data_IF_215487507474
#
_entry.id   IF_215487507474
#
_cell.length_a   1.000
_cell.length_b   1.000
_cell.length_c   1.000
_cell.angle_alpha   90.00
_cell.angle_beta   90.00
_cell.angle_gamma   90.00
#
_symmetry.space_group_name_H-M   'P 1'
#
loop_
_entity.id
_entity.type
_entity.pdbx_description
1 polymer ?
#
# COMPACT_ATOMS: atom_id res chain seq x y z
N UNK A 1 -14.76 9.70 -23.18
CA UNK A 1 -13.10 9.62 -23.61
C UNK A 1 -12.71 8.33 -23.37
N UNK A 2 -11.47 7.81 -24.55
CA UNK A 2 -10.89 6.71 -24.45
C UNK A 2 -10.38 6.52 -22.99
N UNK A 3 -10.11 5.63 -21.91
CA UNK A 3 -10.12 5.51 -20.96
C UNK A 3 -8.31 4.75 -21.51
N UNK A 4 -7.50 5.58 -20.98
CA UNK A 4 -6.02 4.55 -21.30
C UNK A 4 -6.05 3.58 -20.62
N UNK A 5 -5.86 2.41 -20.80
CA UNK A 5 -5.54 0.89 -19.70
C UNK A 5 -4.54 1.19 -19.00
N UNK A 6 -4.70 1.06 -17.38
CA UNK A 6 -3.91 1.02 -16.41
C UNK A 6 -2.27 -0.01 -16.85
N UNK A 7 -2.99 -0.30 -17.58
CA UNK A 7 -2.07 -1.72 -17.91
C UNK A 7 -0.71 -1.45 -18.63
N UNK A 8 -1.06 0.49 -19.35
CA UNK A 8 -0.13 0.89 -21.14
C UNK A 8 0.96 1.58 -20.01
N UNK A 9 1.52 1.37 -18.90
CA UNK A 9 3.20 2.26 -18.10
C UNK A 9 3.82 3.07 -18.80
N UNK A 10 3.69 2.81 -20.15
CA UNK A 10 4.61 3.66 -21.15
C UNK A 10 3.92 4.64 -21.46
N UNK A 11 3.07 4.57 -22.09
CA UNK A 11 1.76 5.87 -22.64
C UNK A 11 1.61 6.82 -21.27
N UNK A 12 1.71 6.53 -20.27
CA UNK A 12 1.59 7.19 -18.99
C UNK A 12 2.60 8.46 -18.87
N UNK A 13 3.92 7.57 -18.93
CA UNK A 13 5.63 8.22 -19.12
C UNK A 13 5.64 8.90 -20.57
N UNK A 14 5.54 8.32 -21.20
CA UNK A 14 5.06 9.60 -22.81
C UNK A 14 4.29 10.65 -22.46
N UNK A 15 3.30 10.58 -21.69
CA UNK A 15 2.67 11.72 -21.63
C UNK A 15 2.75 12.79 -20.54
N UNK A 16 3.42 12.16 -19.54
CA UNK A 16 4.48 12.72 -18.29
C UNK A 16 5.51 13.69 -18.94
N UNK A 17 6.20 13.07 -20.03
CA UNK A 17 7.21 13.85 -20.76
C UNK A 17 6.60 15.21 -21.61
N UNK A 18 6.10 14.65 -21.88
CA UNK A 18 4.96 15.68 -23.18
C UNK A 18 4.51 16.95 -22.77
N UNK A 19 4.01 16.72 -21.29
CA UNK A 19 3.30 18.07 -20.55
C UNK A 19 5.28 18.00 -19.88
N UNK A 20 6.27 18.54 -20.24
CA UNK A 20 6.93 18.95 -19.48
C UNK A 20 8.21 19.54 -20.77
N UNK A 21 8.15 18.82 -21.96
CA UNK A 21 9.25 19.28 -22.89
C UNK A 21 8.65 19.42 -24.17
N UNK A 22 8.56 21.13 -25.08
CA UNK A 22 8.85 21.92 -25.86
C UNK A 22 9.46 21.22 -26.84
N UNK A 23 8.87 21.23 -27.98
CA UNK A 23 9.72 20.99 -29.02
C UNK A 23 10.09 19.88 -29.73
N UNK A 24 9.64 18.87 -29.16
CA UNK A 24 9.74 17.74 -29.41
C UNK A 24 9.44 17.43 -30.99
N UNK A 25 10.65 16.74 -31.98
CA UNK A 25 9.90 16.18 -33.16
C UNK A 25 9.85 14.55 -33.69
N UNK A 26 10.24 14.03 -32.73
CA UNK A 26 10.13 12.63 -32.62
C UNK A 26 10.36 11.89 -31.83
N UNK A 27 9.24 10.62 -31.24
CA UNK A 27 9.75 9.63 -30.05
C UNK A 27 11.12 9.71 -29.21
N UNK A 28 11.71 9.58 -30.31
CA UNK A 28 13.43 8.76 -29.85
C UNK A 28 14.27 10.38 -29.30
N UNK A 29 13.42 11.53 -29.52
CA UNK A 29 14.12 12.84 -29.17
C UNK A 29 13.72 12.86 -27.96
N UNK A 30 12.29 11.98 -27.29
CA UNK A 30 11.61 11.91 -25.88
C UNK A 30 12.99 11.29 -25.06
N UNK A 31 13.09 10.22 -25.47
CA UNK A 31 14.01 9.43 -25.21
C UNK A 31 15.51 9.23 -25.07
N UNK A 32 15.78 10.64 -25.98
CA UNK A 32 17.18 10.94 -26.08
C UNK A 32 17.50 12.24 -25.02
N UNK A 33 18.57 11.57 -23.94
CA UNK A 33 18.97 12.36 -22.72
C UNK A 33 20.05 12.63 -22.52
N UNK A 34 20.83 14.13 -22.53
CA UNK A 34 22.13 14.37 -22.86
C UNK A 34 22.68 13.40 -23.52
N UNK A 35 22.27 13.48 -24.41
CA UNK A 35 22.71 12.86 -26.16
C UNK A 35 22.65 11.34 -25.92
N UNK A 36 22.16 10.73 -25.20
CA UNK A 36 22.11 9.43 -24.89
C UNK A 36 20.50 8.55 -25.06
N UNK A 37 20.57 7.90 -26.08
CA UNK A 37 18.79 7.24 -26.05
C UNK A 37 18.65 5.72 -25.56
N UNK A 38 17.60 6.41 -23.96
CA UNK A 38 16.83 5.11 -23.80
C UNK A 38 16.24 4.07 -24.26
N UNK A 39 16.25 3.35 -23.70
CA UNK A 39 15.13 2.52 -24.38
C UNK A 39 13.69 2.38 -24.30
N UNK A 40 12.84 3.05 -23.45
CA UNK A 40 11.92 3.15 -22.86
C UNK A 40 11.95 4.99 -22.40
N UNK A 41 10.11 5.23 -22.18
CA UNK A 41 10.25 6.26 -21.55
C UNK A 41 9.87 6.28 -20.23
N UNK A 42 9.68 5.26 -19.68
CA UNK A 42 9.98 4.89 -18.31
C UNK A 42 11.41 5.48 -17.77
N UNK A 43 12.32 5.08 -18.35
CA UNK A 43 13.78 5.06 -18.78
C UNK A 43 14.34 6.56 -18.31
N UNK A 44 13.78 6.86 -19.81
CA UNK A 44 13.85 8.79 -19.97
C UNK A 44 13.67 9.74 -18.43
N UNK A 45 12.39 9.27 -18.22
CA UNK A 45 11.94 9.82 -17.09
C UNK A 45 12.56 9.91 -15.59
N UNK A 46 13.49 8.88 -15.59
CA UNK A 46 14.48 8.41 -14.65
C UNK A 46 15.60 9.00 -14.92
N UNK A 47 16.09 8.76 -15.70
CA UNK A 47 17.69 9.83 -16.12
C UNK A 47 16.99 11.39 -15.74
N UNK A 48 15.98 11.81 -16.07
CA UNK A 48 15.60 12.93 -16.16
C UNK A 48 14.91 13.71 -14.55
N UNK A 49 15.00 12.68 -13.84
CA UNK A 49 14.68 12.98 -12.09
C UNK A 49 13.44 13.10 -11.62
N UNK A 50 12.41 12.79 -12.80
CA UNK A 50 10.80 12.77 -12.89
C UNK A 50 10.31 12.01 -12.02
N UNK A 51 10.73 10.66 -12.11
CA UNK A 51 10.55 9.47 -11.05
C UNK A 51 11.00 9.50 -9.94
N UNK A 52 10.43 9.78 -8.66
CA UNK A 52 10.76 9.48 -7.37
C UNK A 52 11.28 7.90 -7.29
N UNK A 53 12.17 7.76 -6.69
CA UNK A 53 12.78 5.86 -6.17
C UNK A 53 11.55 5.52 -5.19
N UNK A 54 12.07 4.68 -5.03
CA UNK A 54 10.88 3.35 -3.94
C UNK A 54 10.62 4.08 -2.79
N UNK A 55 11.72 5.25 -2.58
CA UNK A 55 10.97 5.96 -1.68
C UNK A 55 10.22 6.12 -0.96
N UNK A 56 9.41 6.86 -1.58
CA UNK A 56 7.78 7.16 -0.90
C UNK A 56 7.09 5.97 -0.74
N UNK A 57 7.15 5.01 -1.51
CA UNK A 57 6.90 3.73 -0.98
C UNK A 57 7.08 3.36 0.64
N UNK A 58 8.50 3.11 0.85
CA UNK A 58 8.97 3.27 1.96
C UNK A 58 8.75 3.73 2.97
N UNK A 59 8.24 5.28 2.80
CA UNK A 59 7.81 6.26 3.59
C UNK A 59 6.17 6.03 3.96
N UNK A 60 5.87 5.66 2.97
CA UNK A 60 3.76 5.32 3.26
C UNK A 60 3.82 3.94 3.83
N UNK A 61 4.64 2.96 3.46
CA UNK A 61 4.51 1.59 4.77
C UNK A 61 4.62 1.61 5.90
N UNK A 62 5.97 2.63 6.15
CA UNK A 62 6.41 3.11 7.75
C UNK A 62 4.93 3.68 8.39
N UNK A 63 4.39 4.40 7.84
CA UNK A 63 3.80 5.59 8.57
C UNK A 63 2.61 4.62 8.53
N UNK A 64 1.75 3.66 7.59
CA UNK A 64 0.78 2.75 7.99
C UNK A 64 1.35 1.92 8.62
N UNK A 65 2.32 0.91 8.88
CA UNK A 65 2.73 0.16 10.02
C UNK A 65 2.59 0.69 11.38
N UNK A 66 2.51 1.68 11.69
CA UNK A 66 2.34 2.86 13.21
C UNK A 66 0.56 3.04 13.64
N UNK A 67 0.17 2.77 12.49
CA UNK A 67 -0.99 2.81 12.86
C UNK A 67 -2.38 1.72 12.49
N UNK A 68 -1.83 0.97 11.57
CA UNK A 68 -2.36 -0.28 10.86
C UNK A 68 -2.56 -1.41 11.15
N UNK A 69 -3.39 -2.64 10.93
CA UNK A 69 -2.92 -3.84 11.88
C UNK A 69 -2.19 -4.27 10.58
N UNK A 70 -1.10 -5.41 10.84
CA UNK A 70 -0.32 -6.21 9.81
C UNK A 70 -1.31 -6.68 8.44
N UNK A 71 -2.44 -6.95 8.68
CA UNK A 71 -3.53 -7.62 7.43
C UNK A 71 -3.72 -6.32 6.66
N UNK A 72 -3.93 -5.12 7.13
CA UNK A 72 -4.12 -4.45 6.15
C UNK A 72 -3.52 -3.47 5.52
N UNK A 73 -1.86 -3.65 6.23
CA UNK A 73 -0.60 -3.45 5.63
C UNK A 73 -0.20 -4.20 4.41
N UNK A 74 -0.36 -5.60 4.66
CA UNK A 74 -0.80 -6.33 3.47
C UNK A 74 -1.63 -6.28 2.41
N UNK A 75 -2.79 -5.51 2.51
CA UNK A 75 -3.24 -5.29 1.09
C UNK A 75 -2.92 -4.17 0.58
N UNK A 76 -2.45 -2.93 1.40
CA UNK A 76 -1.62 -2.01 0.86
C UNK A 76 -0.09 -2.32 0.38
N UNK A 77 0.29 -3.42 0.64
CA UNK A 77 1.99 -4.02 -0.07
C UNK A 77 0.94 -4.67 -1.29
N UNK A 78 0.13 -5.62 -1.63
CA UNK A 78 -0.26 -5.80 -2.85
C UNK A 78 -0.97 -4.54 -3.96
N UNK A 79 -1.32 -3.78 -3.20
CA UNK A 79 -1.75 -2.71 -4.05
C UNK A 79 -0.58 -1.26 -4.56
N UNK A 80 0.60 -1.67 -3.57
CA UNK A 80 1.58 -1.24 -4.53
C UNK A 80 1.98 -1.43 -5.15
N UNK A 81 2.37 -2.96 -4.92
CA UNK A 81 2.89 -4.23 -6.05
C UNK A 81 2.19 -4.51 -7.69
N UNK A 82 0.91 -3.80 -7.39
CA UNK A 82 -0.07 -4.02 -8.60
C UNK A 82 0.29 -2.40 -9.24
N UNK A 83 0.30 -1.48 -8.83
CA UNK A 83 0.12 -0.41 -9.44
C UNK A 83 1.18 0.97 -9.44
N UNK A 84 2.06 0.63 -8.06
CA UNK A 84 3.01 1.65 -7.97
C UNK A 84 4.16 1.71 -8.40
N UNK A 85 4.32 0.96 -9.13
CA UNK A 85 5.63 0.90 -10.11
C UNK A 85 6.85 0.56 -9.28
N UNK A 86 7.05 0.00 -8.51
CA UNK A 86 7.92 -0.48 -7.66
C UNK A 86 9.42 -0.69 -8.70
N UNK A 87 10.49 -0.12 -8.04
CA UNK A 87 11.27 -0.84 -9.10
C UNK A 87 12.15 -1.94 -8.14
N UNK A 88 11.70 -2.25 -7.11
CA UNK A 88 12.65 -3.12 -6.10
C UNK A 88 11.54 -3.96 -5.01
N UNK A 89 10.67 -4.33 -5.72
CA UNK A 89 9.64 -5.34 -4.84
C UNK A 89 10.35 -6.18 -3.23
N UNK A 90 11.66 -6.77 -4.25
CA UNK A 90 12.13 -7.69 -3.02
C UNK A 90 13.04 -6.86 -2.10
N UNK A 91 13.32 -5.36 -2.11
CA UNK A 91 13.82 -4.65 -1.06
C UNK A 91 12.83 -4.14 -0.33
N UNK A 92 11.80 -3.83 -0.68
CA UNK A 92 10.86 -3.65 -0.31
C UNK A 92 9.91 -4.20 0.63
N UNK A 93 9.75 -5.46 0.13
CA UNK A 93 9.49 -6.45 1.46
C UNK A 93 10.56 -6.91 2.32
N UNK A 94 11.56 -6.93 2.16
CA UNK A 94 12.90 -7.24 2.93
C UNK A 94 13.18 -5.70 4.38
N UNK A 95 13.03 -4.79 3.86
CA UNK A 95 12.50 -3.59 4.45
C UNK A 95 11.32 -3.96 6.23
N UNK A 96 10.30 -4.24 5.17
CA UNK A 96 8.77 -4.00 5.87
C UNK A 96 8.40 -5.84 6.37
N UNK A 97 8.67 -6.50 5.89
CA UNK A 97 8.64 -7.96 6.65
C UNK A 97 8.07 -8.48 7.86
N UNK A 98 8.99 -7.74 9.10
CA UNK A 98 9.05 -7.70 10.30
C UNK A 98 7.71 -7.10 10.48
N UNK A 99 6.87 -5.59 9.93
CA UNK A 99 5.71 -5.35 10.58
C UNK A 99 4.42 -5.91 9.45
N UNK A 100 4.88 -6.59 8.07
CA UNK A 100 3.74 -6.87 7.98
C UNK A 100 3.64 -8.40 7.83
N UNK A 101 4.43 -9.06 9.31
CA UNK A 101 4.06 -10.37 9.49
C UNK A 101 3.81 -10.99 10.99
N UNK A 102 3.84 -9.28 12.02
CA UNK A 102 4.10 -8.94 13.39
C UNK A 102 2.82 -10.33 13.73
N UNK A 103 1.64 -10.11 13.40
CA UNK A 103 0.65 -11.10 13.76
C UNK A 103 0.93 -12.57 13.47
N UNK A 104 0.85 -13.17 12.46
CA UNK A 104 2.18 -14.64 12.28
C UNK A 104 2.81 -14.54 13.00
N UNK A 105 3.83 -13.51 13.37
CA UNK A 105 5.02 -14.01 14.39
C UNK A 105 4.49 -13.68 15.66
N UNK A 106 3.36 -13.39 16.35
CA UNK A 106 2.91 -13.69 17.40
C UNK A 106 1.68 -14.86 17.48
N UNK A 107 1.61 -15.60 16.39
CA UNK A 107 0.94 -16.58 16.71
C UNK A 107 2.07 -17.67 16.68
N UNK A 108 2.65 -17.64 15.82
CA UNK A 108 3.47 -18.96 15.29
C UNK A 108 5.16 -18.62 15.53
N UNK A 109 6.13 -17.86 14.84
CA UNK A 109 7.26 -17.79 15.49
C UNK A 109 8.32 -16.77 14.39
N UNK A 110 9.47 -16.16 14.92
CA UNK A 110 9.70 -15.37 13.72
C UNK A 110 10.16 -16.33 12.58
N UNK A 111 10.71 -17.51 12.54
CA UNK A 111 11.21 -18.03 11.26
C UNK A 111 10.03 -18.35 10.80
N UNK A 112 8.52 -18.54 10.67
CA UNK A 112 7.69 -19.25 10.45
C UNK A 112 6.17 -18.02 10.04
N UNK A 113 6.78 -17.01 10.77
CA UNK A 113 5.40 -16.10 10.30
C UNK A 113 5.55 -15.04 8.87
N UNK A 114 6.85 -14.84 8.71
CA UNK A 114 6.82 -14.54 6.92
C UNK A 114 6.65 -15.03 6.35
N UNK A 115 6.57 -16.47 6.35
CA UNK A 115 6.35 -17.27 5.22
C UNK A 115 4.72 -17.52 5.14
N UNK A 116 3.85 -17.33 6.17
CA UNK A 116 2.96 -17.28 6.41
C UNK A 116 1.84 -15.53 5.72
N UNK A 117 2.43 -14.53 6.10
CA UNK A 117 2.53 -13.62 5.40
C UNK A 117 2.63 -13.35 4.11
N UNK A 118 3.84 -14.53 3.07
CA UNK A 118 4.13 -14.33 2.17
C UNK A 118 2.81 -15.36 1.42
N UNK A 119 2.24 -16.45 1.88
CA UNK A 119 1.50 -17.13 1.73
C UNK A 119 0.12 -15.94 1.35
N UNK A 120 -0.42 -15.56 2.44
CA UNK A 120 -1.74 -14.31 2.59
C UNK A 120 -1.60 -13.11 1.40
N UNK A 121 0.25 -12.87 0.92
CA UNK A 121 0.67 -11.95 -0.07
C UNK A 121 0.11 -12.60 -1.56
N UNK A 122 0.38 -13.58 -1.57
CA UNK A 122 0.42 -14.16 -3.06
C UNK A 122 -0.59 -14.24 -3.32
N UNK A 123 -2.38 -13.90 -2.52
CA UNK A 123 -3.42 -14.52 -2.89
C UNK A 123 -3.99 -13.43 -2.93
N UNK A 124 -3.72 -12.00 -1.87
CA UNK A 124 -3.84 -10.82 -2.66
C UNK A 124 -3.33 -10.70 -3.91
N UNK A 125 -2.13 -10.75 -4.11
CA UNK A 125 -1.48 -10.39 -5.60
C UNK A 125 -2.32 -10.85 -6.63
N UNK A 126 -2.95 -11.82 -6.79
CA UNK A 126 -3.83 -12.51 -7.62
C UNK A 126 -4.89 -11.68 -8.14
N UNK A 127 -5.74 -10.86 -7.25
CA UNK A 127 -6.52 -9.72 -7.69
C UNK A 127 -6.02 -8.73 -8.71
N UNK A 128 -4.68 -8.72 -8.50
CA UNK A 128 -3.96 -7.36 -9.62
C UNK A 128 -3.25 -8.75 -10.58
N UNK A 129 -3.45 -9.68 -10.91
CA UNK A 129 -3.18 -10.62 -11.90
C UNK A 129 -1.17 -10.85 -11.54
N UNK A 130 -0.94 -10.57 -10.35
CA UNK A 130 0.33 -10.69 -9.94
C UNK A 130 0.25 -11.67 -9.29
N UNK A 131 1.98 -12.54 -8.85
CA UNK A 131 1.87 -13.64 -7.65
C UNK A 131 3.33 -13.61 -7.66
N UNK A 132 3.95 -14.72 -6.23
CA UNK A 132 5.04 -14.13 -5.84
C UNK A 132 6.31 -14.11 -6.89
N UNK A 133 6.12 -15.26 -7.58
CA UNK A 133 6.98 -14.87 -8.45
C UNK A 133 6.94 -13.96 -9.25
N UNK A 134 5.99 -13.42 -9.81
CA UNK A 134 6.02 -12.12 -10.94
C UNK A 134 6.47 -11.02 -9.97
N UNK A 135 6.91 -11.05 -8.91
CA UNK A 135 6.86 -9.80 -8.06
C UNK A 135 8.32 -10.63 -7.34
N UNK A 136 9.21 -11.60 -7.94
CA UNK A 136 10.23 -11.77 -7.20
C UNK A 136 10.60 -12.17 -5.88
N UNK A 137 9.56 -12.43 -5.23
CA UNK A 137 9.68 -13.27 -3.66
C UNK A 137 9.69 -14.33 -3.95
N UNK A 138 9.99 -15.05 -2.26
CA UNK A 138 10.55 -16.30 -2.35
C UNK A 138 8.97 -17.21 -2.57
N UNK A 139 8.47 -18.06 -3.34
CA UNK A 139 7.39 -19.05 -3.76
C UNK A 139 7.38 -19.60 -2.06
N UNK A 140 6.07 -19.77 -2.01
CA UNK A 140 5.67 -20.10 -0.29
C UNK A 140 4.86 -20.99 -0.67
N UNK A 141 4.47 -22.49 -0.41
CA UNK A 141 3.60 -23.72 -0.51
C UNK A 141 3.12 -23.31 1.07
N UNK A 142 1.98 -22.43 1.42
CA UNK A 142 1.54 -23.24 2.52
C UNK A 142 -0.08 -22.53 2.36
N UNK A 143 -0.88 -23.60 3.10
CA UNK A 143 -1.89 -23.45 3.09
C UNK A 143 -2.14 -22.38 3.85
N UNK A 144 -2.76 -20.85 3.68
CA UNK A 144 -2.93 -19.75 4.75
C UNK A 144 -4.66 -19.99 4.05
N UNK A 145 -5.30 -20.25 5.63
CA UNK A 145 -6.82 -20.05 5.64
C UNK A 145 -7.35 -18.65 5.63
N UNK A 146 -7.75 -18.35 4.11
CA UNK A 146 -7.12 -16.81 3.39
C UNK A 146 -7.87 -16.05 3.81
N UNK A 147 -8.73 -16.46 4.76
CA UNK A 147 -9.99 -14.88 5.21
C UNK A 147 -10.28 -15.39 6.71
N UNK A 148 -9.76 -14.77 7.40
CA UNK A 148 -9.57 -14.05 8.55
C UNK A 148 -9.74 -12.34 8.54
N UNK A 149 -10.35 -12.31 7.29
CA UNK A 149 -10.99 -10.23 7.27
C UNK A 149 -12.33 -10.68 7.66
N UNK A 150 -12.83 -11.40 8.29
CA UNK A 150 -14.14 -11.18 9.54
C UNK A 150 -13.24 -11.39 10.30
N UNK A 151 -12.92 -10.21 10.90
CA UNK A 151 -12.84 -10.40 12.34
C UNK A 151 -14.25 -10.73 13.21
N UNK A 152 -14.03 -12.01 13.77
CA UNK A 152 -15.42 -12.40 13.80
C UNK A 152 -15.60 -11.37 15.36
N UNK A 153 -15.99 -10.40 15.46
CA UNK A 153 -16.45 -9.29 16.82
C UNK A 153 -17.15 -10.23 17.32
N UNK A 154 -18.24 -10.89 17.15
CA UNK A 154 -18.98 -11.87 18.33
C UNK A 154 -18.50 -13.13 18.67
N UNK A 155 -17.76 -13.46 18.14
CA UNK A 155 -16.62 -14.48 18.92
C UNK A 155 -15.39 -14.62 19.61
N UNK A 156 -14.49 -13.36 18.79
CA UNK A 156 -13.36 -13.16 19.92
C UNK A 156 -14.18 -12.15 21.14
N UNK A 157 -15.63 -11.02 21.08
CA UNK A 157 -16.44 -10.43 22.14
C UNK A 157 -16.71 -12.06 23.17
N UNK A 158 -17.13 -13.27 22.61
CA UNK A 158 -17.74 -14.40 23.39
C UNK A 158 -16.31 -14.37 24.41
N UNK A 159 -15.32 -14.74 23.35
CA UNK A 159 -13.62 -15.12 23.95
C UNK A 159 -13.36 -14.05 25.55
N UNK A 160 -13.48 -12.76 24.93
CA UNK A 160 -13.26 -11.62 25.96
C UNK A 160 -13.86 -11.63 27.21
N UNK A 161 -15.32 -12.10 26.67
CA UNK A 161 -16.24 -11.97 27.86
C UNK A 161 -16.26 -13.03 29.19
N UNK A 162 -16.11 -14.50 28.26
CA UNK A 162 -15.71 -15.71 29.09
C UNK A 162 -14.28 -15.30 29.49
N UNK A 163 -13.62 -14.77 29.23
CA UNK A 163 -12.23 -14.60 29.83
C UNK A 163 -11.87 -13.55 31.05
N UNK A 164 -13.30 -12.70 31.37
CA UNK A 164 -13.10 -11.52 31.79
C UNK A 164 -14.11 -12.04 33.00
N UNK A 165 -14.90 -12.93 32.96
CA UNK A 165 -15.59 -13.88 33.87
C UNK A 165 -14.66 -14.76 34.75
N UNK A 166 -13.94 -14.56 34.35
CA UNK A 166 -12.46 -15.51 35.10
C UNK A 166 -11.42 -14.44 35.57
N UNK A 167 -11.60 -13.09 35.92
CA UNK A 167 -10.06 -12.54 36.42
C UNK A 167 -10.77 -12.11 37.93
N UNK A 168 -9.78 -11.70 38.57
CA UNK A 168 -9.39 -11.39 39.91
C UNK A 168 -10.19 -9.77 39.90
N UNK A 169 -10.06 -9.38 40.96
CA UNK A 169 -10.57 -7.80 41.57
C UNK A 169 -9.48 -6.93 40.80
N UNK A 170 -8.48 -7.62 40.98
CA UNK A 170 -6.80 -6.24 40.45
C UNK A 170 -7.11 -6.85 38.50
N UNK A 171 -7.14 -7.47 38.00
CA UNK A 171 -6.86 -7.59 36.99
C UNK A 171 -8.36 -6.81 35.91
N UNK A 172 -9.39 -7.41 36.95
CA UNK A 172 -10.47 -6.67 35.83
C UNK A 172 -10.52 -4.97 35.80
N UNK A 173 -10.17 -4.77 37.50
CA UNK A 173 -10.27 -3.02 37.83
C UNK A 173 -9.02 -2.54 36.37
N UNK A 174 -8.14 -3.03 35.89
CA UNK A 174 -7.03 -2.75 35.50
C UNK A 174 -7.42 -3.11 33.79
N UNK A 175 -8.04 -4.04 33.29
CA UNK A 175 -8.77 -4.14 31.94
C UNK A 175 -10.07 -2.98 31.90
N UNK A 176 -10.85 -2.78 32.99
CA UNK A 176 -12.50 -1.47 32.80
C UNK A 176 -11.48 0.06 32.86
N UNK A 177 -10.03 0.21 33.58
CA UNK A 177 -9.56 1.29 33.19
C UNK A 177 -8.70 1.55 31.67
N UNK A 178 -8.18 0.59 31.32
CA UNK A 178 -7.83 0.84 29.63
C UNK A 178 -9.27 0.53 29.08
N UNK A 179 -10.51 0.18 29.14
CA UNK A 179 -11.34 -0.03 28.22
C UNK A 179 -11.89 1.58 28.44
N UNK A 180 -11.99 2.20 29.56
CA UNK A 180 -12.61 3.47 29.80
C UNK A 180 -11.87 4.30 28.98
N UNK A 181 -10.42 4.63 29.09
CA UNK A 181 -10.03 4.82 28.19
C UNK A 181 -10.15 4.91 26.77
N UNK A 182 -10.05 3.74 26.62
CA UNK A 182 -10.11 3.73 24.85
C UNK A 182 -11.92 4.43 24.66
N UNK A 183 -12.50 4.26 25.44
CA UNK A 183 -13.91 4.72 24.92
C UNK A 183 -13.79 6.00 24.99
N UNK A 184 -13.40 6.99 26.06
CA UNK A 184 -13.42 8.10 25.99
C UNK A 184 -12.42 8.92 25.32
N UNK A 185 -11.41 7.88 24.67
CA UNK A 185 -10.05 8.31 23.51
C UNK A 185 -10.93 8.25 22.27
N UNK A 186 -12.01 7.32 21.39
CA UNK A 186 -12.80 7.43 20.47
C UNK A 186 -13.94 8.13 20.91
N UNK A 187 -14.30 8.14 21.69
CA UNK A 187 -15.52 9.37 21.45
C UNK A 187 -14.96 10.65 21.42
N UNK A 188 -13.66 11.11 21.61
CA UNK A 188 -12.73 12.25 21.43
C UNK A 188 -11.92 12.37 20.20
N UNK A 189 -12.08 11.02 19.63
CA UNK A 189 -10.95 10.32 18.15
C UNK A 189 -12.08 9.86 17.05
N UNK A 190 -13.23 10.97 16.69
CA UNK A 190 -13.99 10.26 15.30
C UNK A 190 -13.22 9.84 13.96
N UNK A 191 -11.28 9.78 14.09
CA UNK A 191 -10.61 9.55 13.38
C UNK A 191 -10.59 7.92 12.92
N UNK A 192 -11.25 7.16 13.41
CA UNK A 192 -11.60 5.60 13.33
C UNK A 192 -12.75 5.98 11.75
N UNK A 193 -13.63 6.85 11.88
CA UNK A 193 -14.56 6.53 10.70
C UNK A 193 -13.52 7.55 9.79
N UNK A 194 -12.62 8.43 9.76
CA UNK A 194 -11.20 8.64 9.00
C UNK A 194 -10.42 8.03 8.53
N UNK A 195 -10.80 6.84 8.93
CA UNK A 195 -9.56 5.64 8.36
C UNK A 195 -10.31 4.92 7.34
N UNK A 196 -11.74 4.85 7.37
CA UNK A 196 -12.06 4.35 5.73
C UNK A 196 -12.73 5.35 5.28
N UNK A 197 -13.00 6.21 5.74
CA UNK A 197 -13.08 7.71 4.28
C UNK A 197 -11.69 7.98 4.23
N UNK A 198 -10.49 7.76 4.70
CA UNK A 198 -8.99 7.89 4.33
C UNK A 198 -8.74 6.42 3.27
N UNK A 199 -8.93 5.35 3.36
CA UNK A 199 -9.11 4.44 1.81
C UNK A 199 -10.06 4.79 1.10
N UNK A 200 -11.31 5.72 1.39
CA UNK A 200 -12.01 6.06 0.37
C UNK A 200 -11.84 7.54 -0.55
N UNK A 201 -10.92 8.07 0.65
CA UNK A 201 -9.85 9.79 0.46
C UNK A 201 -9.10 9.30 -0.34
N UNK A 202 -8.39 8.30 -0.11
CA UNK A 202 -7.21 7.99 -0.98
C UNK A 202 -7.29 7.60 -2.70
N UNK A 203 -8.66 6.88 -2.34
CA UNK A 203 -8.50 6.65 -3.72
C UNK A 203 -9.24 7.86 -4.25
N UNK A 204 -9.85 8.82 -3.96
CA UNK A 204 -10.42 10.46 -4.50
C UNK A 204 -9.42 11.31 -4.27
N UNK A 205 -8.27 11.08 -3.68
CA UNK A 205 -7.09 11.98 -3.62
C UNK A 205 -6.17 11.59 -4.50
N UNK A 206 -6.06 10.27 -4.93
CA UNK A 206 -5.33 10.02 -6.24
C UNK A 206 -5.88 10.45 -7.33
N UNK A 207 -7.17 10.45 -7.35
CA UNK A 207 -8.18 11.08 -8.46
C UNK A 207 -8.18 12.16 -8.37
N UNK A 208 -8.12 13.15 -7.26
CA UNK A 208 -8.13 14.53 -7.10
C UNK A 208 -6.73 15.19 -7.52
N UNK A 209 -5.53 14.65 -7.00
CA UNK A 209 -4.34 15.27 -7.44
C UNK A 209 -3.95 15.00 -8.77
N UNK A 210 -4.66 13.78 -9.43
CA UNK A 210 -3.84 13.78 -10.44
C UNK A 210 -4.88 14.93 -11.25
N UNK A 211 -6.91 15.25 -11.14
CA UNK A 211 -7.75 15.65 -11.73
C UNK A 211 -7.02 17.79 -11.76
N UNK A 212 -6.30 18.04 -10.10
CA UNK A 212 -5.81 18.93 -10.55
C UNK A 212 -4.66 19.31 -10.93
N UNK A 213 -3.78 18.43 -11.41
CA UNK A 213 -2.92 18.53 -11.56
C UNK A 213 -2.74 18.28 -13.18
N UNK A 214 -4.17 18.27 -14.03
CA UNK A 214 -4.68 18.08 -15.14
C UNK A 214 -5.28 19.54 -15.42
N UNK A 215 -6.02 20.08 -14.20
CA UNK A 215 -7.04 21.31 -14.65
C UNK A 215 -5.81 22.53 -14.24
N UNK A 216 -4.83 22.47 -13.47
CA UNK A 216 -3.65 23.69 -13.05
C UNK A 216 -2.81 24.11 -14.23
N UNK A 217 -2.84 22.74 -15.03
CA UNK A 217 -1.89 22.58 -16.46
C UNK A 217 -2.60 23.40 -17.82
N UNK A 218 -4.11 22.93 -17.24
CA UNK A 218 -4.96 23.91 -18.78
C UNK A 218 -4.97 24.56 -18.53
N UNK A 219 -5.20 25.61 -17.51
CA UNK A 219 -5.66 26.84 -17.47
C UNK A 219 -4.48 27.86 -17.23
N UNK A 220 -3.49 27.89 -16.93
CA UNK A 220 -2.41 28.84 -16.81
C UNK A 220 -1.70 29.72 -17.81
N UNK A 221 -2.23 28.57 -19.24
CA UNK A 221 -2.26 28.94 -21.02
C UNK A 221 -2.80 30.35 -20.84
N UNK A 222 -4.07 30.46 -20.66
CA UNK A 222 -5.32 30.97 -21.36
C UNK A 222 -5.56 32.34 -20.18
N UNK A 223 -4.70 32.46 -19.22
CA UNK A 223 -4.85 33.66 -18.68
C UNK A 223 -3.98 34.88 -18.87
#
# INVERSE_FOLDING_TARGET
MPVVSVQDSERFYLRMQLLRKTGVISFNDLKTIDGTLCETFQEACKVLGLLDGDQHWHDTLLEAARIQMPSYLRILFAIICGFGEVENIPDLWTQHKQSLSEDFVHRYSKETGPLYALAELNELLKSYGLNLRKVNLPSVDLQCDLFRLSYDAMEEQSKANANIEKLNSERRYAVDKVLHAIYEYQEKSQSAFFLMVLLEQAKLLCIRLYCMQLEEKAIKPLL
#
